data_IF_605458975419
#
_entry.id   IF_605458975419
#
_cell.length_a   1.000
_cell.length_b   1.000
_cell.length_c   1.000
_cell.angle_alpha   90.00
_cell.angle_beta   90.00
_cell.angle_gamma   90.00
#
_symmetry.space_group_name_H-M   'P 1'
#
loop_
_entity.id
_entity.type
_entity.pdbx_description
1 polymer ?
#
# COMPACT_ATOMS: atom_id res chain seq x y z
N UNK A 1 9.26 17.56 -18.96
CA UNK A 1 9.87 16.66 -17.95
C UNK A 1 9.44 18.28 -16.66
N UNK A 2 8.79 17.27 -16.00
CA UNK A 2 8.71 18.80 -14.76
C UNK A 2 9.83 18.95 -13.97
N UNK A 3 10.36 20.00 -13.94
CA UNK A 3 11.79 20.24 -13.43
C UNK A 3 11.63 20.53 -11.92
N UNK A 4 10.75 20.47 -11.52
CA UNK A 4 10.17 20.79 -9.90
C UNK A 4 11.00 19.82 -9.03
N UNK A 5 12.14 20.37 -8.03
CA UNK A 5 12.73 19.77 -6.74
C UNK A 5 11.85 18.85 -6.27
N UNK A 6 11.70 17.57 -5.44
CA UNK A 6 10.67 17.09 -4.75
C UNK A 6 11.07 17.48 -3.26
N UNK A 7 9.78 18.22 -2.45
CA UNK A 7 9.79 18.49 -1.74
C UNK A 7 9.97 17.29 -0.46
N UNK A 8 9.82 16.20 -0.71
CA UNK A 8 10.19 15.11 0.20
C UNK A 8 10.10 13.65 -0.50
N UNK A 9 10.78 13.08 -0.04
CA UNK A 9 10.74 11.35 -0.38
C UNK A 9 10.97 10.42 0.50
N UNK A 10 9.86 9.25 0.39
CA UNK A 10 9.31 7.95 1.03
C UNK A 10 11.21 7.11 0.52
N UNK A 11 11.92 6.88 1.70
CA UNK A 11 13.10 6.20 1.38
C UNK A 11 12.39 4.59 1.92
N UNK A 12 13.44 3.44 1.35
CA UNK A 12 12.97 2.25 1.87
C UNK A 12 13.33 2.19 3.35
N UNK A 13 12.83 1.28 4.10
CA UNK A 13 13.46 1.24 5.41
C UNK A 13 15.18 0.95 5.24
N UNK A 14 15.63 1.66 7.00
CA UNK A 14 16.82 0.81 6.71
C UNK A 14 17.35 -0.66 6.91
N UNK A 15 16.17 -1.70 7.51
CA UNK A 15 16.09 -2.60 8.04
C UNK A 15 16.34 -3.36 6.53
N UNK A 16 15.44 -3.19 5.46
CA UNK A 16 15.00 -4.12 4.34
C UNK A 16 16.33 -3.70 3.47
N UNK A 17 16.68 -2.04 3.88
CA UNK A 17 17.81 -2.00 2.89
C UNK A 17 19.59 -3.01 3.19
N UNK A 18 19.38 -2.86 4.78
CA UNK A 18 20.26 -3.87 4.98
C UNK A 18 20.70 -5.06 4.87
N UNK A 19 18.99 -5.34 4.94
CA UNK A 19 18.51 -6.76 4.44
C UNK A 19 18.97 -7.56 3.10
N UNK A 20 18.71 -6.51 2.28
CA UNK A 20 18.99 -6.89 0.71
C UNK A 20 20.38 -6.82 0.76
N UNK A 21 21.08 -6.00 0.80
CA UNK A 21 22.87 -6.04 1.01
C UNK A 21 23.36 -6.90 1.20
N UNK A 22 22.81 -7.42 2.50
CA UNK A 22 23.35 -8.51 3.42
C UNK A 22 23.30 -9.54 2.71
N UNK A 23 22.01 -9.92 2.03
CA UNK A 23 21.96 -11.05 1.27
C UNK A 23 22.28 -11.17 0.25
N UNK A 24 22.93 -10.02 -0.63
CA UNK A 24 23.20 -10.05 -1.63
C UNK A 24 25.11 -10.45 -1.42
N UNK A 25 25.47 -9.38 -0.76
CA UNK A 25 27.22 -9.78 -0.32
C UNK A 25 27.16 -11.61 0.09
N UNK A 26 26.17 -11.89 1.20
CA UNK A 26 26.64 -13.23 1.82
C UNK A 26 26.38 -14.20 0.79
N UNK A 27 25.35 -14.14 -0.45
CA UNK A 27 25.24 -15.25 -1.22
C UNK A 27 25.82 -15.11 -2.15
N UNK A 28 26.48 -14.13 -2.65
CA UNK A 28 27.49 -13.59 -3.74
C UNK A 28 29.00 -14.61 -3.13
N UNK A 29 29.52 -14.12 -1.71
CA UNK A 29 30.54 -14.82 -1.08
C UNK A 29 30.24 -16.16 -0.87
N UNK A 30 29.25 -16.83 -1.10
CA UNK A 30 28.95 -18.40 -0.82
C UNK A 30 29.43 -18.85 -2.26
N UNK A 31 28.85 -17.76 -3.42
CA UNK A 31 28.87 -18.49 -4.73
C UNK A 31 29.96 -18.46 -4.93
N UNK A 32 30.80 -17.74 -4.44
CA UNK A 32 32.60 -18.05 -5.01
C UNK A 32 33.42 -18.44 -3.76
N UNK A 33 33.17 -18.43 -2.64
CA UNK A 33 34.22 -19.93 -1.79
C UNK A 33 34.06 -21.15 -1.87
N UNK A 34 32.33 -21.37 -2.40
CA UNK A 34 32.23 -23.06 -2.33
C UNK A 34 32.78 -23.50 -3.83
N UNK A 35 31.96 -22.72 -4.45
CA UNK A 35 32.66 -22.91 -5.71
C UNK A 35 34.22 -22.77 -6.23
N UNK A 36 34.94 -22.29 -5.58
CA UNK A 36 36.57 -21.96 -5.29
C UNK A 36 36.98 -23.54 -4.91
N UNK A 37 36.18 -24.07 -3.81
CA UNK A 37 36.52 -24.84 -2.84
C UNK A 37 36.32 -26.02 -3.40
N UNK A 38 35.47 -26.51 -4.05
CA UNK A 38 34.91 -27.69 -4.78
C UNK A 38 35.44 -27.58 -6.09
N UNK A 39 35.98 -26.36 -7.60
CA UNK A 39 36.84 -26.76 -8.14
C UNK A 39 38.46 -27.36 -7.97
N UNK A 40 38.74 -26.71 -6.62
CA UNK A 40 39.88 -27.51 -6.36
C UNK A 40 40.04 -28.95 -5.96
N UNK A 41 38.57 -29.82 -5.90
CA UNK A 41 38.50 -31.35 -6.11
C UNK A 41 38.36 -31.87 -7.33
N UNK A 42 38.32 -30.97 -8.85
CA UNK A 42 38.48 -31.87 -9.61
C UNK A 42 40.16 -32.09 -9.89
N UNK A 43 40.55 -33.59 -10.80
CA UNK A 43 41.66 -33.81 -11.01
C UNK A 43 42.35 -34.77 -9.76
N UNK A 44 42.03 -34.48 -8.71
CA UNK A 44 42.44 -35.36 -7.53
C UNK A 44 42.03 -37.12 -7.29
N UNK A 45 41.24 -37.71 -8.38
CA UNK A 45 41.19 -39.10 -8.43
C UNK A 45 40.37 -39.58 -7.16
N UNK A 46 39.93 -39.19 -6.14
CA UNK A 46 39.00 -39.13 -5.27
C UNK A 46 37.80 -38.83 -5.32
N UNK A 47 36.45 -39.62 -5.01
CA UNK A 47 35.07 -39.51 -5.26
C UNK A 47 34.37 -39.72 -6.49
N UNK A 48 33.47 -38.70 -6.99
CA UNK A 48 32.67 -39.13 -8.41
C UNK A 48 33.51 -38.47 -9.16
N UNK A 49 33.25 -39.10 -10.72
CA UNK A 49 34.11 -38.73 -11.35
C UNK A 49 33.83 -37.11 -11.75
N UNK A 50 35.10 -36.23 -12.18
CA UNK A 50 35.17 -34.48 -12.71
C UNK A 50 33.92 -34.18 -13.13
N UNK A 51 33.11 -34.56 -14.38
CA UNK A 51 31.63 -34.56 -14.91
C UNK A 51 30.62 -34.33 -13.82
N UNK A 52 30.63 -35.00 -13.12
CA UNK A 52 29.61 -35.16 -11.60
C UNK A 52 30.04 -34.02 -10.72
N UNK A 53 31.30 -34.26 -10.49
CA UNK A 53 31.54 -32.89 -9.52
C UNK A 53 31.35 -31.51 -10.41
N UNK A 54 31.50 -31.51 -11.63
CA UNK A 54 30.98 -30.19 -12.05
C UNK A 54 29.47 -29.83 -12.44
N UNK A 55 28.81 -30.83 -12.41
CA UNK A 55 27.49 -30.05 -12.50
C UNK A 55 27.20 -30.04 -10.66
N UNK A 56 27.35 -30.45 -10.14
CA UNK A 56 27.21 -29.99 -8.68
C UNK A 56 27.83 -28.70 -8.36
N UNK A 57 29.03 -28.47 -9.11
CA UNK A 57 29.93 -26.77 -9.09
C UNK A 57 28.75 -25.96 -9.49
N UNK A 58 28.31 -26.03 -10.56
CA UNK A 58 27.47 -25.46 -11.59
C UNK A 58 25.83 -25.22 -10.83
N UNK A 59 25.63 -26.60 -9.87
CA UNK A 59 24.00 -26.30 -9.71
C UNK A 59 24.69 -25.47 -8.17
N UNK A 60 24.96 -25.49 -7.18
CA UNK A 60 25.51 -24.89 -6.08
C UNK A 60 25.91 -23.62 -6.01
N UNK A 61 26.48 -23.15 -7.62
CA UNK A 61 26.57 -21.90 -8.04
C UNK A 61 25.54 -21.28 -8.11
N UNK A 62 24.21 -21.73 -8.68
CA UNK A 62 23.30 -21.38 -9.43
C UNK A 62 22.33 -20.68 -8.17
N UNK A 63 22.71 -22.11 -7.64
CA UNK A 63 21.15 -21.91 -6.35
C UNK A 63 22.15 -20.79 -5.65
N UNK A 64 23.15 -20.37 -5.30
CA UNK A 64 23.77 -19.43 -4.43
C UNK A 64 23.39 -17.54 -5.36
N UNK A 65 23.25 -17.75 -6.78
CA UNK A 65 22.79 -16.79 -7.55
C UNK A 65 21.58 -16.72 -7.57
N UNK A 66 20.79 -17.22 -7.64
CA UNK A 66 19.18 -17.25 -6.70
C UNK A 66 19.11 -16.74 -6.21
N UNK A 67 19.58 -17.29 -4.71
CA UNK A 67 19.48 -16.56 -3.36
C UNK A 67 19.66 -15.04 -3.68
N UNK A 68 20.95 -14.65 -3.70
CA UNK A 68 21.31 -13.18 -4.35
C UNK A 68 20.23 -12.42 -5.12
N UNK A 69 19.64 -12.94 -5.89
CA UNK A 69 18.36 -12.60 -6.85
C UNK A 69 17.53 -11.75 -5.65
N UNK A 70 17.36 -12.68 -4.71
CA UNK A 70 16.05 -12.33 -3.47
C UNK A 70 16.31 -10.68 -3.44
N UNK A 71 17.40 -10.47 -2.93
CA UNK A 71 17.96 -9.10 -2.00
C UNK A 71 17.81 -7.84 -3.40
N UNK A 72 18.31 -8.50 -4.52
CA UNK A 72 17.54 -7.89 -5.89
C UNK A 72 16.47 -7.43 -6.23
N UNK A 73 15.66 -8.08 -5.70
CA UNK A 73 14.39 -8.29 -6.04
C UNK A 73 13.41 -7.36 -5.28
N UNK A 74 13.91 -7.27 -3.68
CA UNK A 74 13.23 -6.35 -2.56
C UNK A 74 13.95 -4.90 -2.98
N UNK A 75 14.92 -4.61 -3.28
CA UNK A 75 15.78 -3.57 -4.01
C UNK A 75 14.49 -2.63 -5.41
N UNK A 76 14.00 -4.55 -6.16
CA UNK A 76 13.13 -3.19 -7.27
C UNK A 76 11.60 -3.01 -6.65
N UNK A 77 11.24 -3.50 -5.51
CA UNK A 77 9.93 -3.88 -5.26
C UNK A 77 9.78 -3.14 -4.30
N UNK A 78 10.78 -1.76 -3.81
CA UNK A 78 10.57 -0.94 -3.00
C UNK A 78 11.58 0.33 -3.20
N UNK A 79 11.07 0.74 -5.05
CA UNK A 79 11.63 2.14 -5.40
C UNK A 79 11.04 3.48 -4.34
N UNK A 80 12.34 4.21 -4.54
CA UNK A 80 11.77 5.73 -3.47
C UNK A 80 10.95 5.90 -4.72
N UNK A 81 10.10 7.04 -3.17
CA UNK A 81 9.10 7.71 -3.60
C UNK A 81 9.19 9.16 -3.91
N UNK A 82 9.12 10.18 -4.71
CA UNK A 82 9.64 11.40 -4.58
C UNK A 82 8.53 12.23 -4.75
N UNK A 83 8.19 13.16 -3.90
CA UNK A 83 6.78 14.07 -3.60
C UNK A 83 6.92 15.15 -4.01
N UNK A 84 6.31 16.27 -4.66
CA UNK A 84 5.86 17.34 -5.50
C UNK A 84 4.96 17.84 -5.08
N UNK A 85 4.58 19.26 -5.17
CA UNK A 85 3.56 19.89 -4.81
C UNK A 85 2.42 19.19 -5.31
N UNK A 86 1.77 18.85 -6.42
CA UNK A 86 0.64 18.48 -7.36
C UNK A 86 0.79 16.67 -7.48
N UNK A 87 1.98 16.24 -6.49
CA UNK A 87 1.90 15.09 -7.17
C UNK A 87 2.98 14.22 -6.92
N UNK A 88 3.76 13.03 -6.78
CA UNK A 88 4.02 12.17 -6.52
C UNK A 88 4.87 11.16 -7.98
N UNK A 89 6.37 10.75 -7.83
CA UNK A 89 6.61 9.78 -9.07
C UNK A 89 7.44 8.76 -7.50
N UNK A 90 7.04 7.60 -8.57
CA UNK A 90 7.39 6.15 -8.10
C UNK A 90 9.20 5.89 -8.79
N UNK A 91 10.30 5.87 -7.88
CA UNK A 91 11.52 5.62 -8.77
C UNK A 91 11.70 7.19 -9.71
N UNK A 92 12.73 7.40 -10.11
CA UNK A 92 13.50 8.64 -10.62
C UNK A 92 13.04 8.83 -12.08
N UNK A 93 12.50 7.87 -12.27
CA UNK A 93 11.94 8.88 -13.87
C UNK A 93 10.61 7.51 -13.77
N UNK A 94 10.26 7.67 -12.95
CA UNK A 94 8.52 7.00 -12.70
C UNK A 94 7.43 8.82 -13.27
N UNK A 95 6.55 8.25 -13.83
CA UNK A 95 5.40 9.05 -14.29
C UNK A 95 5.12 9.70 -13.32
N UNK A 96 5.32 10.92 -12.94
CA UNK A 96 4.10 11.68 -12.41
C UNK A 96 2.45 11.20 -12.13
N UNK A 97 2.25 11.36 -10.96
CA UNK A 97 1.07 11.10 -10.49
C UNK A 97 0.42 12.21 -9.67
N UNK A 98 -0.69 12.97 -10.01
CA UNK A 98 -1.11 13.80 -9.60
C UNK A 98 -1.95 13.33 -8.14
N UNK A 99 -1.81 14.30 -7.33
CA UNK A 99 -3.14 13.46 -6.33
C UNK A 99 -3.88 14.23 -6.45
N UNK A 100 -5.03 15.32 -7.40
CA UNK A 100 -6.20 15.70 -7.46
C UNK A 100 -6.62 14.39 -8.20
N UNK A 101 -8.20 14.07 -7.77
CA UNK A 101 -8.62 12.91 -8.23
C UNK A 101 -7.67 11.61 -8.21
N UNK A 102 -7.08 11.09 -7.31
CA UNK A 102 -6.82 10.43 -7.03
C UNK A 102 -6.77 9.32 -6.36
N UNK A 103 -7.22 8.01 -7.00
CA UNK A 103 -8.25 6.73 -5.78
C UNK A 103 -7.15 5.74 -5.75
N UNK A 104 -7.02 5.82 -4.04
CA UNK A 104 -6.54 5.18 -3.71
C UNK A 104 -7.09 4.13 -2.62
N UNK A 105 -6.66 2.93 -2.04
CA UNK A 105 -7.22 2.76 -0.52
C UNK A 105 -5.51 2.05 -0.45
N UNK A 106 -5.75 2.30 1.53
CA UNK A 106 -5.25 1.92 2.65
C UNK A 106 -5.57 -0.25 2.50
N UNK A 107 -4.03 -0.88 2.32
CA UNK A 107 -4.18 -1.97 3.03
C UNK A 107 -3.81 -1.91 4.61
N UNK A 108 -4.81 -2.29 5.60
CA UNK A 108 -4.62 -2.15 6.85
C UNK A 108 -3.44 -3.43 6.97
N UNK A 109 -3.23 -3.38 8.01
CA UNK A 109 -1.70 -4.26 8.88
C UNK A 109 -2.78 -5.10 9.74
N UNK A 110 -2.30 -5.62 10.73
CA UNK A 110 -2.52 -7.04 11.89
C UNK A 110 -2.71 -6.33 12.96
N UNK A 111 -2.09 -4.53 12.93
CA UNK A 111 -2.09 -4.12 14.23
C UNK A 111 -2.74 -2.50 13.84
N UNK A 112 -2.90 -2.09 14.78
CA UNK A 112 -3.85 -0.86 14.62
C UNK A 112 -2.40 0.31 13.72
N UNK A 113 -3.00 1.17 13.25
CA UNK A 113 -1.73 1.95 12.65
C UNK A 113 -0.62 1.71 12.13
N UNK A 114 -0.69 0.56 11.42
CA UNK A 114 -0.06 -0.04 10.52
C UNK A 114 -0.77 -0.21 9.84
N UNK A 115 -0.18 0.37 8.04
CA UNK A 115 -0.41 -0.17 7.01
C UNK A 115 0.66 -1.49 6.25
N UNK A 116 -0.11 -2.34 5.55
CA UNK A 116 0.56 -3.22 4.27
C UNK A 116 1.19 -2.44 3.26
N UNK A 117 0.18 -1.90 2.46
CA UNK A 117 0.66 -1.14 1.25
C UNK A 117 -0.63 -0.05 1.22
N UNK A 118 -0.23 0.26 0.27
CA UNK A 118 -1.12 1.29 -0.56
C UNK A 118 -1.90 0.88 -1.92
N UNK A 119 -3.05 0.57 -2.27
CA UNK A 119 -3.42 0.52 -3.53
C UNK A 119 -3.63 1.84 -4.26
N UNK A 120 -3.24 2.46 -5.52
CA UNK A 120 -3.55 3.41 -6.12
C UNK A 120 -4.16 3.06 -7.59
N UNK A 121 -4.70 3.85 -7.86
CA UNK A 121 -5.09 3.86 -9.68
C UNK A 121 -4.51 4.91 -10.03
N UNK A 122 -3.95 4.33 -11.68
CA UNK A 122 -3.45 5.15 -12.64
C UNK A 122 -2.94 4.87 -13.97
N UNK A 123 -3.38 5.92 -14.51
CA UNK A 123 -3.80 5.53 -15.96
C UNK A 123 -4.67 4.27 -15.91
N UNK A 124 -5.77 4.10 -15.71
CA UNK A 124 -7.05 2.80 -15.28
C UNK A 124 -6.19 1.61 -15.16
N UNK A 125 -5.30 1.64 -14.17
CA UNK A 125 -4.50 -0.02 -13.63
C UNK A 125 -4.81 0.96 -11.93
N UNK A 126 -4.74 -0.73 -11.37
CA UNK A 126 -4.43 -0.56 -10.17
C UNK A 126 -2.75 -0.65 -9.40
N UNK A 127 -2.18 -0.41 -8.85
CA UNK A 127 -0.57 -0.46 -8.64
C UNK A 127 -0.86 -0.33 -7.43
N UNK A 128 -0.26 -1.27 -6.27
CA UNK A 128 0.39 -1.56 -4.90
C UNK A 128 1.87 -0.97 -4.69
N UNK A 129 1.73 0.00 -3.42
CA UNK A 129 2.96 0.46 -2.94
C UNK A 129 2.86 -0.56 -1.72
N UNK A 130 4.01 -1.18 -1.53
CA UNK A 130 4.28 -2.05 -0.15
C UNK A 130 4.79 -1.31 0.72
N UNK A 131 4.05 -0.62 1.62
CA UNK A 131 3.92 0.42 2.80
C UNK A 131 5.33 -0.40 3.96
N UNK A 132 4.96 -1.50 4.21
CA UNK A 132 5.90 -2.22 5.08
C UNK A 132 7.50 -1.81 4.58
N UNK A 133 7.53 -1.71 4.01
CA UNK A 133 9.15 -2.31 2.93
C UNK A 133 9.92 -0.16 3.35
N UNK A 134 9.17 0.60 3.59
CA UNK A 134 9.48 2.28 3.49
C UNK A 134 9.29 2.34 4.90
N UNK A 135 10.28 3.53 5.23
CA UNK A 135 10.59 3.90 6.37
C UNK A 135 8.80 4.06 7.08
N UNK A 136 9.25 4.29 8.86
CA UNK A 136 7.69 4.52 9.37
C UNK A 136 7.43 5.74 8.64
N UNK A 137 6.21 6.35 8.45
CA UNK A 137 5.32 7.49 8.77
C UNK A 137 5.90 8.39 7.23
N UNK A 138 6.71 7.59 6.38
CA UNK A 138 6.97 8.21 4.85
C UNK A 138 6.02 7.70 3.98
N UNK A 139 4.66 7.27 3.96
CA UNK A 139 3.62 7.29 3.20
C UNK A 139 2.87 8.54 3.91
N UNK A 140 2.88 9.08 5.09
CA UNK A 140 1.97 10.10 5.71
C UNK A 140 1.60 11.16 4.26
N UNK A 141 2.61 11.69 4.08
CA UNK A 141 2.46 12.72 3.28
C UNK A 141 2.22 12.48 1.66
N UNK A 142 1.93 11.55 1.63
CA UNK A 142 0.88 11.00 0.37
C UNK A 142 -0.49 11.09 0.51
N UNK A 143 -0.70 10.52 1.63
CA UNK A 143 -2.33 10.94 2.35
C UNK A 143 -2.39 12.23 2.79
N UNK A 144 -1.63 13.11 2.95
CA UNK A 144 -1.98 14.51 3.65
C UNK A 144 -1.81 15.42 2.58
N UNK A 145 -1.14 14.83 1.71
CA UNK A 145 -1.25 16.17 0.36
C UNK A 145 -2.61 15.44 -0.50
N UNK A 146 -2.76 14.04 -0.55
CA UNK A 146 -3.97 14.12 -1.63
C UNK A 146 -5.36 14.58 -0.26
N UNK A 147 -4.86 14.40 0.69
CA UNK A 147 -6.58 15.10 1.38
C UNK A 147 -6.82 16.45 1.20
N UNK A 148 -5.44 17.77 1.15
CA UNK A 148 -5.25 18.86 0.75
C UNK A 148 -5.72 19.28 -0.70
N UNK A 149 -4.94 18.42 -1.53
CA UNK A 149 -5.48 18.54 -3.03
C UNK A 149 -6.83 18.15 -3.43
N UNK A 150 -7.97 17.37 -2.87
CA UNK A 150 -9.20 17.25 -3.07
C UNK A 150 -10.65 17.28 -2.04
N UNK A 151 -10.11 17.56 -0.53
CA UNK A 151 -11.16 18.06 0.59
C UNK A 151 -11.98 18.97 0.37
N UNK A 152 -11.07 20.27 -0.36
CA UNK A 152 -11.59 21.03 -0.10
C UNK A 152 -13.06 21.19 -1.61
N UNK A 153 -12.49 20.54 -2.78
CA UNK A 153 -13.07 20.42 -4.04
C UNK A 153 -14.69 19.42 -3.34
N UNK A 154 -14.16 18.41 -2.67
CA UNK A 154 -15.17 17.53 -2.15
C UNK A 154 -16.46 18.00 -1.09
N UNK A 155 -15.54 18.52 -0.25
CA UNK A 155 -16.90 19.74 1.14
C UNK A 155 -17.28 20.69 0.13
N UNK A 156 -17.20 21.53 -1.18
CA UNK A 156 -17.95 22.55 -2.15
C UNK A 156 -18.82 21.86 -3.10
N UNK A 157 -18.60 20.26 -3.32
CA UNK A 157 -19.75 19.72 -4.01
C UNK A 157 -20.74 19.04 -2.83
N UNK A 158 -20.27 18.92 -1.75
CA UNK A 158 -21.61 18.82 -0.75
C UNK A 158 -22.44 19.79 -0.41
N UNK A 159 -21.91 20.67 0.09
CA UNK A 159 -22.47 22.19 0.39
C UNK A 159 -23.33 22.57 -0.97
N UNK A 160 -22.91 22.49 -2.16
CA UNK A 160 -23.88 22.46 -3.45
C UNK A 160 -25.01 21.56 -3.49
N UNK A 161 -24.98 20.79 -2.45
CA UNK A 161 -26.03 19.42 -2.96
C UNK A 161 -25.90 18.05 -3.40
N UNK A 162 -24.76 18.31 -3.26
CA UNK A 162 -23.75 16.83 -4.61
C UNK A 162 -23.86 15.32 -3.69
N UNK A 163 -23.62 14.52 -3.88
CA UNK A 163 -23.45 13.33 -3.19
C UNK A 163 -22.04 12.59 -3.26
N UNK A 164 -21.17 12.84 -2.53
CA UNK A 164 -19.76 11.95 -2.99
C UNK A 164 -19.83 10.49 -2.75
N UNK A 165 -19.44 9.44 -3.34
CA UNK A 165 -19.14 8.37 -3.54
C UNK A 165 -17.74 7.65 -3.74
N UNK A 166 -17.52 6.94 -2.55
CA UNK A 166 -16.54 5.94 -2.12
C UNK A 166 -16.62 4.77 -2.09
N UNK A 167 -15.71 4.24 -2.60
CA UNK A 167 -15.93 2.42 -3.01
C UNK A 167 -14.97 1.79 -1.59
N UNK A 168 -15.63 0.70 -0.88
CA UNK A 168 -14.89 0.07 0.34
C UNK A 168 -15.49 -1.63 0.04
N UNK A 169 -13.83 -2.10 0.27
CA UNK A 169 -13.86 -3.44 0.39
C UNK A 169 -13.73 -4.55 1.83
N UNK A 170 -14.89 -5.37 2.03
CA UNK A 170 -13.89 -5.92 3.52
C UNK A 170 -12.98 -6.70 2.58
N UNK A 171 -11.46 -6.98 2.96
CA UNK A 171 -10.54 -8.20 2.79
C UNK A 171 -11.23 -10.02 3.23
N UNK A 172 -11.74 -9.67 4.27
CA UNK A 172 -12.58 -10.55 5.26
C UNK A 172 -13.27 -11.43 4.12
N UNK A 173 -14.12 -10.38 2.94
CA UNK A 173 -15.28 -11.18 2.57
C UNK A 173 -14.39 -11.63 1.06
N UNK A 174 -13.04 -10.73 0.85
CA UNK A 174 -12.54 -10.97 -0.34
C UNK A 174 -11.69 -12.22 -0.51
N UNK A 175 -11.29 -12.61 -0.18
CA UNK A 175 -11.27 -14.53 0.20
C UNK A 175 -9.39 -14.90 -0.79
N UNK A 176 -8.54 -15.53 -0.16
CA UNK A 176 -7.50 -16.22 0.13
C UNK A 176 -6.54 -15.27 -0.91
N UNK A 177 -4.93 -16.09 -1.56
CA UNK A 177 -4.11 -14.92 -2.43
C UNK A 177 -4.71 -14.34 -3.57
N UNK A 178 -4.81 -12.93 -3.15
CA UNK A 178 -5.72 -11.40 -4.57
C UNK A 178 -4.13 -11.26 -5.48
N UNK A 179 -4.51 -11.24 -6.77
CA UNK A 179 -4.07 -11.03 -7.56
C UNK A 179 -4.73 -8.85 -7.75
N UNK A 180 -3.69 -8.16 -7.73
CA UNK A 180 -4.25 -6.58 -7.51
C UNK A 180 -5.42 -6.68 -8.74
N UNK A 181 -5.85 -7.38 -9.98
CA UNK A 181 -6.37 -7.43 -10.99
C UNK A 181 -8.33 -7.76 -10.04
N UNK A 182 -7.79 -9.11 -8.95
CA UNK A 182 -9.05 -9.12 -8.43
C UNK A 182 -9.45 -8.40 -7.67
N UNK A 183 -8.39 -7.60 -7.03
CA UNK A 183 -8.69 -6.59 -5.96
C UNK A 183 -9.71 -5.79 -6.56
N UNK A 184 -9.03 -5.11 -8.03
CA UNK A 184 -9.58 -3.87 -8.63
C UNK A 184 -11.12 -4.16 -8.56
N UNK A 185 -11.51 -5.28 -9.38
CA UNK A 185 -12.73 -5.67 -9.60
C UNK A 185 -13.79 -6.10 -8.31
N UNK A 186 -13.19 -6.38 -7.29
CA UNK A 186 -14.14 -6.59 -5.71
C UNK A 186 -14.36 -5.25 -5.31
N UNK A 187 -13.25 -4.17 -5.26
CA UNK A 187 -12.90 -2.82 -4.75
C UNK A 187 -14.64 -2.46 -5.42
N UNK A 188 -14.21 -2.29 -6.99
CA UNK A 188 -15.73 -1.30 -7.84
C UNK A 188 -16.88 -2.26 -7.62
N UNK A 189 -17.21 -3.30 -7.33
CA UNK A 189 -18.45 -4.18 -7.01
C UNK A 189 -18.05 -4.29 -5.33
N UNK A 190 -16.91 -3.14 -4.81
CA UNK A 190 -17.98 -3.05 -2.92
C UNK A 190 -18.60 -2.41 -2.68
N UNK A 191 -18.84 -1.99 -0.99
CA UNK A 191 -19.64 -1.21 -0.97
C UNK A 191 -19.81 -0.04 -0.96
N UNK A 192 -20.71 0.90 -1.17
CA UNK A 192 -20.75 1.95 -1.71
C UNK A 192 -21.01 2.75 -0.59
N UNK A 193 -19.57 3.30 0.11
CA UNK A 193 -19.99 4.60 0.60
C UNK A 193 -20.45 6.47 0.35
N UNK A 194 -21.86 6.38 0.38
CA UNK A 194 -22.17 8.00 -0.19
C UNK A 194 -22.25 8.71 1.37
N UNK A 195 -21.66 10.41 0.50
CA UNK A 195 -21.95 10.92 1.84
C UNK A 195 -22.59 12.03 1.15
N UNK A 196 -23.25 12.99 1.74
CA UNK A 196 -23.86 14.74 1.57
C UNK A 196 -24.27 15.29 2.35
N UNK A 197 -24.86 16.36 2.76
CA UNK A 197 -25.13 17.39 3.61
C UNK A 197 -26.20 16.68 4.58
N UNK A 198 -27.15 15.76 4.33
CA UNK A 198 -27.54 15.08 5.31
C UNK A 198 -27.36 14.17 6.30
N UNK A 199 -26.86 13.04 5.14
CA UNK A 199 -26.40 12.04 5.97
C UNK A 199 -25.57 11.26 4.97
N UNK A 200 -24.63 9.83 5.91
CA UNK A 200 -23.80 9.32 5.11
C UNK A 200 -24.91 7.54 4.79
N UNK A 201 -24.60 7.06 4.05
CA UNK A 201 -25.06 6.08 3.23
C UNK A 201 -24.29 5.17 3.02
N UNK A 202 -24.40 3.70 3.35
CA UNK A 202 -23.91 2.36 3.32
C UNK A 202 -25.01 1.40 2.22
N UNK A 203 -24.38 1.31 0.87
CA UNK A 203 -25.58 0.76 0.04
C UNK A 203 -26.70 1.44 -0.21
N UNK A 204 -27.53 0.68 0.76
CA UNK A 204 -29.11 1.11 0.80
C UNK A 204 -29.27 1.54 2.60
N UNK A 205 -28.49 1.35 3.31
CA UNK A 205 -28.51 1.76 4.85
C UNK A 205 -28.32 3.45 4.88
N UNK A 206 -29.49 4.10 5.25
CA UNK A 206 -29.20 5.74 5.25
C UNK A 206 -29.04 5.97 6.66
N UNK A 207 -28.05 7.09 7.36
CA UNK A 207 -28.11 7.20 8.52
C UNK A 207 -28.12 9.08 8.42
N UNK A 208 -28.67 9.70 8.84
CA UNK A 208 -28.89 10.75 8.83
C UNK A 208 -28.02 12.00 9.59
N UNK A 209 -27.63 12.38 9.55
CA UNK A 209 -26.72 13.14 10.53
C UNK A 209 -27.78 14.03 11.87
N UNK A 210 -28.65 14.11 11.49
CA UNK A 210 -29.58 14.44 12.58
C UNK A 210 -30.17 13.68 13.53
N UNK A 211 -30.13 12.27 13.35
CA UNK A 211 -31.06 11.49 14.22
C UNK A 211 -29.34 10.03 14.44
N UNK A 212 -28.26 10.16 14.33
CA UNK A 212 -27.16 10.15 14.39
C UNK A 212 -25.82 10.58 14.33
N UNK A 213 -24.88 10.12 15.55
CA UNK A 213 -23.47 10.94 15.75
C UNK A 213 -22.78 10.11 14.89
N UNK A 214 -22.14 10.37 13.86
CA UNK A 214 -21.00 9.14 13.37
C UNK A 214 -19.13 9.99 13.69
N UNK A 215 -18.57 9.35 13.93
CA UNK A 215 -17.37 9.33 14.74
C UNK A 215 -16.26 8.64 13.85
N UNK A 216 -15.23 9.24 13.24
CA UNK A 216 -14.02 8.61 12.70
C UNK A 216 -12.95 8.87 13.75
N UNK A 217 -12.24 8.22 14.58
CA UNK A 217 -11.14 8.42 15.16
C UNK A 217 -9.86 8.38 14.17
N UNK A 218 -10.05 7.82 13.49
CA UNK A 218 -8.69 7.21 12.10
C UNK A 218 -9.10 6.74 11.35
N UNK A 219 -8.41 7.05 10.44
CA UNK A 219 -8.19 6.51 8.82
C UNK A 219 -8.88 5.00 8.43
N UNK A 220 -10.09 4.91 8.02
CA UNK A 220 -10.88 3.80 7.81
C UNK A 220 -11.59 2.94 9.07
N UNK A 221 -11.61 3.74 10.15
CA UNK A 221 -13.18 3.39 11.06
C UNK A 221 -13.99 4.36 11.00
N UNK A 222 -14.83 4.32 11.07
CA UNK A 222 -16.08 4.89 11.06
C UNK A 222 -17.67 4.00 11.98
N UNK A 223 -18.10 4.81 12.64
CA UNK A 223 -18.41 4.28 14.05
C UNK A 223 -20.21 5.33 13.83
N UNK A 224 -21.19 4.80 14.14
CA UNK A 224 -22.65 5.06 14.02
C UNK A 224 -23.18 4.94 14.88
N UNK A 225 -23.31 6.49 15.87
CA UNK A 225 -24.19 5.78 17.49
C UNK A 225 -25.51 6.41 17.03
N UNK A 226 -26.99 5.75 17.94
CA UNK A 226 -27.54 6.69 17.83
C UNK A 226 -27.72 7.93 18.95
N UNK A 227 -28.47 9.00 17.98
CA UNK A 227 -27.95 10.46 18.69
C UNK A 227 -28.45 10.49 20.30
N UNK A 228 -29.81 9.59 20.64
CA UNK A 228 -30.06 9.88 21.99
C UNK A 228 -29.91 8.68 22.89
N UNK A 229 -29.27 7.51 22.29
CA UNK A 229 -29.21 6.56 23.17
C UNK A 229 -27.44 6.16 23.41
N UNK A 230 -26.78 6.78 22.81
CA UNK A 230 -25.53 6.92 22.26
C UNK A 230 -25.00 5.32 22.10
N UNK A 231 -26.28 4.80 21.84
CA UNK A 231 -25.62 2.99 21.45
C UNK A 231 -25.24 3.11 20.28
N UNK A 232 -24.42 2.12 19.84
CA UNK A 232 -23.81 1.79 18.62
C UNK A 232 -24.60 1.12 18.11
N UNK A 233 -24.88 1.72 16.51
CA UNK A 233 -25.49 0.69 15.64
C UNK A 233 -24.45 0.03 14.75
N UNK A 234 -23.48 0.91 14.53
CA UNK A 234 -22.93 -0.19 12.73
C UNK A 234 -21.33 0.19 13.62
N UNK A 235 -20.41 -0.44 13.49
CA UNK A 235 -19.07 0.02 12.88
C UNK A 235 -18.37 -0.58 11.40
N UNK A 236 -18.18 0.36 10.89
CA UNK A 236 -17.06 0.12 9.61
C UNK A 236 -15.51 -0.10 10.42
N UNK A 237 -15.34 -1.17 10.92
CA UNK A 237 -13.42 -1.20 11.25
C UNK A 237 -12.54 -0.92 10.62
N UNK A 238 -11.43 -0.77 10.72
CA UNK A 238 -10.83 -0.46 10.11
C UNK A 238 -9.84 -1.60 9.28
N UNK A 239 -10.56 -2.69 9.07
CA UNK A 239 -9.79 -3.73 8.23
C UNK A 239 -10.37 -3.45 6.70
N UNK A 240 -11.79 -2.82 6.80
CA UNK A 240 -11.98 -2.41 5.31
C UNK A 240 -11.49 -1.33 4.67
N UNK A 241 -10.90 -1.44 3.31
CA UNK A 241 -10.41 -1.06 2.41
C UNK A 241 -11.20 0.19 1.69
N UNK A 242 -11.61 1.11 2.70
CA UNK A 242 -12.14 2.41 1.60
C UNK A 242 -11.04 2.96 1.09
N UNK A 243 -11.62 3.72 -0.13
CA UNK A 243 -11.38 4.73 -0.77
C UNK A 243 -10.91 5.75 -0.37
N UNK A 244 -9.79 6.59 -0.65
CA UNK A 244 -9.48 7.51 0.41
C UNK A 244 -9.79 8.08 1.85
N UNK A 245 -9.41 6.81 2.49
CA UNK A 245 -10.37 6.62 3.92
C UNK A 245 -9.87 8.25 4.82
N UNK A 246 -8.60 8.89 4.54
CA UNK A 246 -8.20 10.16 5.10
C UNK A 246 -9.22 11.48 4.76
N UNK A 247 -9.70 10.84 3.55
CA UNK A 247 -10.51 12.21 3.20
C UNK A 247 -12.18 12.15 3.67
N UNK A 248 -12.61 10.82 3.97
CA UNK A 248 -13.42 10.11 4.35
C UNK A 248 -13.93 10.40 5.58
N UNK A 249 -12.65 10.11 6.66
CA UNK A 249 -12.96 10.67 7.94
C UNK A 249 -12.72 12.19 8.36
N UNK A 250 -12.38 12.78 7.24
CA UNK A 250 -11.97 14.25 7.31
C UNK A 250 -13.94 15.07 7.00
N UNK A 251 -14.46 14.32 6.32
CA UNK A 251 -15.75 15.05 6.14
C UNK A 251 -16.73 14.57 6.69
N UNK A 252 -16.32 13.27 7.60
CA UNK A 252 -17.05 13.04 8.66
C UNK A 252 -16.92 13.79 9.72
N UNK A 253 -15.44 14.03 9.98
CA UNK A 253 -15.49 15.07 11.28
C UNK A 253 -15.86 16.17 11.36
N UNK A 254 -15.89 16.70 9.85
CA UNK A 254 -16.54 17.84 9.76
C UNK A 254 -17.90 17.97 9.76
N UNK A 255 -18.85 16.74 9.08
CA UNK A 255 -20.28 17.27 9.08
C UNK A 255 -21.12 16.70 10.29
N UNK A 256 -19.97 14.67 10.59
CA UNK A 256 -20.90 14.26 11.66
C UNK A 256 -20.19 14.00 13.27
N UNK A 257 -19.44 14.93 13.16
CA UNK A 257 -18.65 15.15 14.49
C UNK A 257 -19.25 16.30 15.44
N UNK A 258 -20.56 15.87 15.63
CA UNK A 258 -21.54 16.52 16.95
C UNK A 258 -21.34 15.89 18.05
#
# INVERSE_FOLDING_TARGET
>A
MSTSTPKGTAKRSFYFTFMAFADMFLFTFFAFMITKSLLGTLGNGRGASDSVKMMIIITVFLVCMLFASVGLYILKISPTIYYYEDGFTVGKNGKKILYQGLQYHIIPGTTPNKMLGILYKSAGKMIRLNAHLYASRSLDMLQDDVVAANLPQDMQKIENGQTIEFRALNPNRAGGLKTIKTLDKKIENGIKVKINKDSIIFDDEVYKWAEYTVVSDYAGLIVILDATTDRKVLTFANHYMIEQPNIVTNIINILGGR
#
